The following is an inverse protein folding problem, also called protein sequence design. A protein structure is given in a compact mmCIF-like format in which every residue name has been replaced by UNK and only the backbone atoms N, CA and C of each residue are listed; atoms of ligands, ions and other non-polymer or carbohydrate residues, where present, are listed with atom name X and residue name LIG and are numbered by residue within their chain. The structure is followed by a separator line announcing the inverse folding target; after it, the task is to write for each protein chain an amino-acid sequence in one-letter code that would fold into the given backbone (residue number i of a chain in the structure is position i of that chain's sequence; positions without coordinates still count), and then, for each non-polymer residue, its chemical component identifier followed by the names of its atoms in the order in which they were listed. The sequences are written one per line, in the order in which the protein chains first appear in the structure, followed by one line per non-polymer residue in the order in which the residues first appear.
data_IF_765072018163
#
_entry.id   IF_765072018163
#
_cell.length_a   1.000
_cell.length_b   1.000
_cell.length_c   1.000
_cell.angle_alpha   90.00
_cell.angle_beta   90.00
_cell.angle_gamma   90.00
#
_symmetry.space_group_name_H-M   'P 1'
#
loop_
_entity.id
_entity.type
_entity.pdbx_description
1 polymer ?
#
# COMPACT_ATOMS: atom_id res chain seq x y z
N UNK A 1 -38.81 -21.56 -16.18
CA UNK A 1 -37.46 -21.87 -15.98
C UNK A 1 -36.92 -19.62 -16.49
N UNK A 2 -37.82 -18.75 -16.91
CA UNK A 2 -37.66 -17.37 -16.85
C UNK A 2 -37.14 -17.04 -15.41
N UNK A 3 -37.46 -17.29 -14.23
CA UNK A 3 -36.87 -17.03 -12.93
C UNK A 3 -35.74 -17.29 -12.80
N UNK A 4 -35.41 -18.56 -13.16
CA UNK A 4 -34.13 -19.04 -12.94
C UNK A 4 -32.92 -18.68 -13.81
N UNK A 5 -33.30 -18.36 -15.35
CA UNK A 5 -32.14 -17.51 -15.99
C UNK A 5 -32.01 -16.41 -15.18
N UNK A 6 -33.02 -15.47 -14.67
CA UNK A 6 -32.83 -14.05 -13.98
C UNK A 6 -32.19 -14.02 -13.00
N UNK A 7 -32.43 -15.66 -12.30
CA UNK A 7 -31.18 -15.48 -10.82
C UNK A 7 -29.77 -15.46 -10.94
N UNK A 8 -29.60 -16.64 -12.38
CA UNK A 8 -28.12 -17.14 -13.19
C UNK A 8 -27.55 -16.10 -13.62
N UNK A 9 -27.99 -14.97 -14.08
CA UNK A 9 -27.53 -13.65 -14.65
C UNK A 9 -27.52 -12.81 -13.37
N UNK A 10 -27.62 -12.90 -12.60
CA UNK A 10 -27.84 -11.90 -11.70
C UNK A 10 -27.12 -12.24 -10.61
N UNK A 11 -26.41 -13.59 -10.38
CA UNK A 11 -25.58 -14.21 -9.91
C UNK A 11 -23.63 -13.80 -10.36
N UNK A 12 -23.90 -14.21 -11.58
CA UNK A 12 -23.16 -14.16 -12.99
C UNK A 12 -22.50 -12.99 -12.99
N UNK A 13 -23.67 -11.67 -13.00
CA UNK A 13 -23.36 -9.95 -12.68
C UNK A 13 -22.78 -9.85 -11.55
N UNK A 14 -23.16 -10.19 -10.16
CA UNK A 14 -22.05 -9.87 -8.93
C UNK A 14 -21.01 -10.70 -9.23
N UNK A 15 -20.64 -11.89 -9.26
CA UNK A 15 -19.44 -12.16 -9.56
C UNK A 15 -18.26 -11.49 -10.76
N UNK A 16 -18.96 -11.41 -11.53
CA UNK A 16 -18.33 -10.35 -12.57
C UNK A 16 -17.98 -8.77 -12.04
N UNK A 17 -18.21 -8.01 -11.24
CA UNK A 17 -18.44 -7.07 -10.73
C UNK A 17 -17.81 -6.61 -9.46
N UNK A 18 -17.18 -8.25 -8.74
CA UNK A 18 -16.24 -8.42 -8.12
C UNK A 18 -15.36 -8.43 -8.06
N UNK A 19 -14.99 -9.26 -9.18
CA UNK A 19 -13.99 -9.57 -10.22
C UNK A 19 -13.17 -8.06 -10.68
N UNK A 20 -13.97 -7.40 -11.44
CA UNK A 20 -13.81 -6.19 -12.04
C UNK A 20 -12.95 -5.34 -11.08
N UNK A 21 -13.96 -5.51 -10.12
CA UNK A 21 -13.69 -4.29 -9.08
C UNK A 21 -12.10 -4.93 -8.64
N UNK A 22 -11.91 -5.97 -8.22
CA UNK A 22 -10.35 -6.85 -7.85
C UNK A 22 -9.62 -6.42 -8.90
N UNK A 23 -10.04 -6.48 -10.11
CA UNK A 23 -8.26 -6.57 -11.22
C UNK A 23 -8.38 -4.91 -11.22
N UNK A 24 -9.46 -4.04 -11.01
CA UNK A 24 -8.96 -2.57 -10.88
C UNK A 24 -8.52 -2.00 -9.78
N UNK A 25 -8.31 -2.66 -8.71
CA UNK A 25 -8.25 -1.84 -7.38
C UNK A 25 -7.55 -2.53 -6.73
N UNK A 26 -7.40 -3.69 -6.87
CA UNK A 26 -6.04 -4.78 -6.21
C UNK A 26 -4.94 -5.65 -7.02
N UNK A 27 -4.99 -4.83 -8.09
CA UNK A 27 -4.10 -5.36 -9.26
C UNK A 27 -2.37 -5.12 -8.64
N UNK A 28 -2.36 -4.04 -7.87
CA UNK A 28 -1.15 -3.36 -7.36
C UNK A 28 -0.80 -3.81 -6.08
N UNK A 29 -1.55 -4.65 -5.53
CA UNK A 29 -1.03 -5.60 -4.24
C UNK A 29 -0.48 -6.98 -4.52
N UNK A 30 0.63 -7.55 -4.12
CA UNK A 30 1.91 -8.25 -4.66
C UNK A 30 0.47 -9.46 -3.58
N UNK A 31 -0.04 -9.42 -2.39
CA UNK A 31 -0.26 -10.35 -2.12
C UNK A 31 -2.41 -10.95 -2.66
N UNK A 32 -2.58 -9.95 -3.47
CA UNK A 32 -4.00 -10.24 -4.12
C UNK A 32 -3.79 -11.40 -5.36
N UNK A 33 -4.80 -12.10 -5.50
CA UNK A 33 -5.33 -12.93 -6.73
C UNK A 33 -5.20 -12.20 -7.55
N UNK A 34 -5.42 -10.89 -7.83
CA UNK A 34 -5.59 -9.74 -9.11
C UNK A 34 -4.42 -8.90 -9.32
N UNK A 35 -3.12 -9.55 -8.52
CA UNK A 35 -1.93 -8.78 -8.87
C UNK A 35 -2.18 -8.85 -10.13
N UNK A 36 -0.88 -7.84 -10.76
CA UNK A 36 -0.85 -7.68 -12.16
C UNK A 36 0.77 -7.25 -12.52
N UNK A 37 1.65 -7.86 -12.32
CA UNK A 37 2.67 -7.41 -12.64
C UNK A 37 3.24 -6.40 -13.69
N UNK A 38 2.92 -6.24 -15.21
CA UNK A 38 2.77 -5.52 -15.82
C UNK A 38 1.87 -4.44 -15.43
N UNK A 39 1.38 -4.17 -14.72
CA UNK A 39 0.38 -2.84 -14.15
C UNK A 39 0.71 -2.59 -12.94
N UNK A 40 1.12 -3.03 -12.31
CA UNK A 40 1.55 -2.96 -10.76
C UNK A 40 2.86 -1.93 -10.92
N UNK A 41 3.80 -2.01 -11.46
CA UNK A 41 5.05 -1.29 -11.54
C UNK A 41 4.88 -0.10 -12.90
N UNK A 42 3.68 0.04 -13.26
CA UNK A 42 3.27 0.99 -14.34
C UNK A 42 3.86 2.39 -13.44
N UNK A 43 5.08 2.95 -14.28
CA UNK A 43 5.71 4.17 -13.91
C UNK A 43 5.23 5.50 -13.83
N UNK A 44 3.84 5.63 -14.58
CA UNK A 44 3.25 6.92 -15.02
C UNK A 44 3.05 7.87 -13.58
N UNK A 45 2.95 7.82 -12.66
CA UNK A 45 2.89 8.54 -11.56
C UNK A 45 4.54 9.12 -11.17
N UNK A 46 5.52 8.27 -11.03
CA UNK A 46 7.19 8.40 -10.84
C UNK A 46 7.33 9.54 -11.91
N UNK A 47 7.06 9.32 -13.14
CA UNK A 47 7.10 10.13 -14.48
C UNK A 47 6.71 10.99 -14.52
N UNK A 48 5.49 11.57 -13.96
CA UNK A 48 4.74 12.64 -13.48
C UNK A 48 5.69 13.40 -12.62
N UNK A 49 6.01 13.31 -11.84
CA UNK A 49 6.94 13.63 -10.54
C UNK A 49 8.08 13.95 -11.22
N UNK A 50 8.67 13.04 -11.68
CA UNK A 50 10.06 13.87 -12.50
C UNK A 50 10.09 14.90 -13.22
N UNK A 51 9.35 14.83 -14.46
CA UNK A 51 8.91 15.87 -15.27
C UNK A 51 9.08 17.59 -14.62
N UNK A 52 7.95 16.77 -13.40
CA UNK A 52 7.45 18.60 -12.59
C UNK A 52 8.72 18.89 -11.82
N UNK A 53 9.82 17.74 -11.60
CA UNK A 53 11.31 18.38 -10.82
C UNK A 53 11.70 18.81 -12.01
N UNK A 54 11.99 18.40 -12.94
CA UNK A 54 12.99 18.75 -14.34
C UNK A 54 12.83 20.22 -14.86
N UNK A 55 11.04 20.59 -15.28
CA UNK A 55 10.52 21.83 -14.61
C UNK A 55 11.02 22.88 -13.88
N UNK A 56 11.18 22.23 -12.61
CA UNK A 56 11.55 23.20 -11.46
C UNK A 56 12.81 23.56 -11.51
N UNK A 57 13.93 22.62 -12.02
CA UNK A 57 15.28 22.54 -12.60
C UNK A 57 15.65 23.85 -13.10
N UNK A 58 14.87 23.83 -14.49
CA UNK A 58 14.95 24.63 -15.59
C UNK A 58 14.49 25.83 -15.29
N UNK A 59 13.73 26.01 -14.23
CA UNK A 59 13.15 27.35 -13.69
C UNK A 59 14.27 28.39 -12.61
N UNK A 60 15.08 27.57 -12.52
CA UNK A 60 15.83 27.67 -10.93
C UNK A 60 17.05 29.09 -11.88
N UNK A 61 17.50 28.97 -12.71
CA UNK A 61 18.12 30.47 -13.45
C UNK A 61 17.56 31.54 -13.05
N UNK A 62 16.02 31.42 -13.21
CA UNK A 62 15.32 33.13 -12.95
C UNK A 62 14.47 32.78 -11.33
N UNK A 63 14.55 31.57 -10.87
CA UNK A 63 14.26 31.49 -9.40
C UNK A 63 15.34 32.45 -8.35
N UNK A 64 14.75 33.23 -7.62
CA UNK A 64 15.39 34.21 -6.84
C UNK A 64 15.98 32.87 -5.46
N UNK A 65 16.92 32.81 -5.34
CA UNK A 65 17.30 31.84 -4.22
C UNK A 65 16.67 31.97 -3.07
N UNK A 66 15.70 30.91 -2.46
CA UNK A 66 14.53 31.41 -1.68
C UNK A 66 15.52 31.95 -0.25
N UNK A 67 15.04 33.36 -0.10
CA UNK A 67 15.55 33.71 1.30
C UNK A 67 15.38 32.76 2.27
N UNK A 68 16.64 32.28 2.60
CA UNK A 68 16.57 31.41 4.37
C UNK A 68 15.28 31.91 5.02
N UNK A 69 14.52 31.24 5.14
CA UNK A 69 13.15 31.34 5.48
C UNK A 69 14.07 31.29 7.53
N UNK A 70 13.71 32.38 8.26
CA UNK A 70 13.71 32.07 9.30
C UNK A 70 13.13 30.91 10.22
N UNK A 71 13.77 30.05 10.63
CA UNK A 71 13.10 28.70 10.99
C UNK A 71 11.92 29.84 12.10
N UNK A 72 10.79 29.83 12.43
CA UNK A 72 9.72 29.86 13.21
C UNK A 72 10.14 30.18 14.56
N UNK A 73 11.46 29.31 15.15
CA UNK A 73 11.78 29.26 16.71
C UNK A 73 13.07 28.89 16.92
N UNK A 74 14.05 29.48 15.50
CA UNK A 74 15.30 29.64 16.06
C UNK A 74 16.14 28.06 15.34
N UNK A 75 15.44 27.16 15.22
CA UNK A 75 15.52 25.53 15.13
C UNK A 75 15.01 25.16 13.78
N UNK A 76 15.36 24.32 12.71
CA UNK A 76 13.81 23.93 11.34
C UNK A 76 13.83 22.31 11.94
N UNK A 77 12.43 22.33 11.24
CA UNK A 77 11.79 21.28 12.14
C UNK A 77 12.43 20.18 11.78
N UNK A 78 12.73 19.77 10.43
CA UNK A 78 13.57 18.35 9.72
C UNK A 78 15.08 18.79 9.21
N UNK A 79 15.79 18.28 9.42
CA UNK A 79 16.76 18.14 8.61
C UNK A 79 17.09 17.09 7.78
N UNK A 80 16.38 17.05 6.63
CA UNK A 80 16.93 16.25 5.39
C UNK A 80 18.36 16.18 5.23
N UNK A 81 18.72 15.01 5.27
CA UNK A 81 19.89 14.75 4.39
C UNK A 81 20.02 13.51 3.43
N UNK A 82 20.69 13.87 2.43
CA UNK A 82 20.43 13.30 1.26
C UNK A 82 21.95 13.11 0.91
N UNK A 83 22.06 11.45 0.67
CA UNK A 83 23.24 10.82 0.05
C UNK A 83 23.27 10.55 -1.00
N UNK A 84 24.34 11.38 -1.92
CA UNK A 84 24.02 11.28 -3.66
C UNK A 84 25.54 10.78 -3.62
N UNK A 85 25.65 9.90 -4.90
CA UNK A 85 26.27 8.95 -5.75
C UNK A 85 26.04 9.36 -7.35
N UNK A 86 27.57 9.37 -7.62
CA UNK A 86 27.45 9.51 -9.40
C UNK A 86 26.64 7.62 -10.24
N UNK A 87 25.88 7.99 -10.85
CA UNK A 87 24.93 7.07 -11.62
C UNK A 87 24.75 7.18 -12.60
N UNK A 88 24.52 6.27 -13.51
CA UNK A 88 23.90 6.39 -14.75
C UNK A 88 22.67 7.56 -15.77
N UNK A 89 22.27 7.09 -14.06
CA UNK A 89 20.47 7.90 -14.35
C UNK A 89 20.71 8.93 -13.28
N UNK A 90 21.13 10.03 -13.06
CA UNK A 90 20.86 10.72 -11.63
C UNK A 90 19.42 11.04 -11.88
N UNK A 91 18.85 10.67 -10.48
CA UNK A 91 18.22 10.83 -9.59
C UNK A 91 18.18 11.79 -8.64
N UNK A 92 18.00 13.31 -9.01
CA UNK A 92 18.35 14.13 -7.85
C UNK A 92 16.64 14.49 -7.07
N UNK A 93 16.76 14.36 -5.59
CA UNK A 93 15.55 13.99 -4.89
C UNK A 93 14.30 15.09 -5.21
N UNK A 94 13.09 14.28 -5.58
CA UNK A 94 12.09 15.50 -5.91
C UNK A 94 12.52 16.51 -4.12
N UNK A 95 12.25 16.40 -3.11
CA UNK A 95 12.33 17.16 -2.00
C UNK A 95 12.63 18.23 -2.27
N UNK A 96 13.92 18.44 -3.44
CA UNK A 96 13.13 19.77 -3.66
C UNK A 96 12.44 21.09 -4.34
N UNK A 97 11.25 20.44 -4.46
CA UNK A 97 10.22 20.73 -5.15
C UNK A 97 9.16 21.80 -3.95
N UNK A 98 9.83 21.24 -2.43
CA UNK A 98 9.10 22.63 -1.70
C UNK A 98 9.19 23.78 -1.77
N UNK A 99 8.43 24.15 -1.60
CA UNK A 99 8.29 25.99 -2.56
C UNK A 99 7.17 26.68 -1.21
N UNK A 100 7.78 27.84 -0.55
CA UNK A 100 6.95 28.57 0.44
C UNK A 100 6.82 28.00 1.80
N UNK A 101 6.36 27.75 2.45
CA UNK A 101 6.20 27.81 3.85
C UNK A 101 6.32 26.24 4.49
N UNK A 102 6.69 25.19 3.53
CA UNK A 102 7.01 23.83 3.83
C UNK A 102 8.53 23.89 3.53
N UNK A 103 8.95 25.17 3.18
CA UNK A 103 10.53 24.67 2.70
C UNK A 103 10.96 25.46 4.19
N UNK A 104 10.21 26.46 4.74
CA UNK A 104 10.69 27.27 5.70
C UNK A 104 11.02 26.50 6.95
N UNK A 105 10.47 25.57 7.06
CA UNK A 105 10.64 24.16 8.03
C UNK A 105 11.90 23.17 7.97
N UNK A 106 12.48 22.97 6.44
CA UNK A 106 13.78 22.38 6.78
C UNK A 106 14.62 22.50 6.04
N UNK A 107 15.75 21.56 6.57
CA UNK A 107 17.37 22.32 6.31
C UNK A 107 17.61 20.97 5.19
N UNK A 108 17.80 21.10 3.95
CA UNK A 108 18.16 20.02 3.26
C UNK A 108 19.85 20.34 3.00
N UNK A 109 20.80 19.26 3.34
CA UNK A 109 21.78 18.56 3.68
C UNK A 109 22.06 17.88 2.16
N UNK A 110 23.07 17.95 1.46
CA UNK A 110 23.30 17.06 0.54
C UNK A 110 25.13 16.17 0.67
N UNK A 111 25.01 15.66 0.69
CA UNK A 111 26.51 14.88 0.61
C UNK A 111 26.35 14.39 -0.39
N UNK A 112 27.87 14.63 -1.23
CA UNK A 112 28.16 14.53 -1.99
C UNK A 112 29.16 13.13 -1.88
N UNK A 113 28.81 12.00 -1.99
CA UNK A 113 29.46 10.67 -1.25
C UNK A 113 30.21 10.11 -2.39
N UNK A 114 31.30 10.89 -3.30
CA UNK A 114 32.41 10.53 -4.33
C UNK A 114 33.74 10.45 -3.33
N UNK A 115 34.69 9.96 -3.47
CA UNK A 115 35.86 10.36 -3.15
C UNK A 115 36.43 11.35 -3.73
N UNK A 116 36.14 11.68 -5.05
CA UNK A 116 36.30 13.20 -5.46
C UNK A 116 35.13 13.29 -6.21
N UNK A 117 34.29 14.76 -5.64
CA UNK A 117 33.32 15.17 -5.63
C UNK A 117 33.23 16.11 -7.00
N UNK A 118 34.70 16.06 -7.80
CA UNK A 118 34.21 16.59 -9.15
C UNK A 118 33.85 15.63 -10.19
N UNK A 119 33.82 14.48 -9.88
CA UNK A 119 33.48 13.33 -10.97
C UNK A 119 31.67 13.06 -10.45
N UNK A 120 31.33 13.94 -9.62
CA UNK A 120 29.25 13.70 -9.58
C UNK A 120 29.25 14.95 -10.04
N UNK A 121 28.10 14.54 -11.34
CA UNK A 121 27.30 15.74 -12.11
C UNK A 121 26.48 16.91 -11.41
N UNK A 122 26.55 16.27 -10.48
CA UNK A 122 25.56 17.68 -9.29
C UNK A 122 26.52 18.71 -9.02
N UNK A 123 27.98 18.02 -8.85
CA UNK A 123 28.40 18.86 -7.76
C UNK A 123 28.89 20.64 -8.12
N UNK A 124 29.08 21.11 -9.55
CA UNK A 124 29.45 22.15 -10.08
C UNK A 124 27.72 22.79 -10.41
N UNK A 125 26.58 22.55 -10.07
CA UNK A 125 25.37 22.63 -10.84
C UNK A 125 24.76 23.80 -9.96
N UNK A 126 24.48 24.57 -10.38
CA UNK A 126 23.83 26.12 -10.03
C UNK A 126 22.73 25.93 -9.15
N UNK A 127 21.67 25.02 -9.65
CA UNK A 127 20.49 24.65 -9.58
C UNK A 127 20.85 24.11 -7.73
N UNK A 128 21.85 23.10 -8.00
CA UNK A 128 21.64 22.26 -6.11
C UNK A 128 21.72 23.27 -5.43
N UNK A 129 23.01 24.55 -5.28
CA UNK A 129 23.15 25.43 -4.43
C UNK A 129 22.36 26.55 -4.58
N UNK A 130 21.33 26.64 -4.99
CA UNK A 130 20.02 27.35 -4.89
C UNK A 130 18.79 26.48 -4.42
N UNK A 131 18.96 24.91 -4.38
CA UNK A 131 17.70 24.12 -3.75
C UNK A 131 18.32 23.54 -2.49
N UNK A 132 19.68 23.57 -2.26
CA UNK A 132 19.78 22.66 -0.70
C UNK A 132 20.55 24.13 0.05
N UNK A 133 20.27 23.93 1.48
CA UNK A 133 20.70 24.44 2.43
C UNK A 133 22.53 24.73 2.52
N UNK A 134 23.08 23.17 2.39
CA UNK A 134 24.35 22.89 2.83
C UNK A 134 24.70 21.71 1.19
N UNK A 135 25.95 21.64 1.03
CA UNK A 135 26.43 20.81 0.45
C UNK A 135 27.68 20.77 0.59
N UNK A 136 28.03 19.08 0.68
CA UNK A 136 29.45 18.71 1.15
C UNK A 136 29.89 17.24 0.87
N UNK A 137 31.17 17.40 1.07
CA UNK A 137 31.44 15.77 1.01
C UNK A 137 32.32 15.50 1.99
N UNK A 138 33.31 14.50 2.12
CA UNK A 138 33.88 13.92 2.86
C UNK A 138 34.88 15.31 3.18
N UNK A 139 35.42 15.09 5.16
CA UNK A 139 36.32 15.87 5.60
C UNK A 139 37.49 14.63 5.94
N UNK A 140 38.23 13.92 5.44
CA UNK A 140 38.92 12.49 5.37
C UNK A 140 40.19 13.06 5.66
N UNK A 141 41.42 12.30 6.37
CA UNK A 141 42.56 12.16 6.65
C UNK A 141 42.83 11.32 4.93
N UNK A 142 43.95 11.35 5.35
CA UNK A 142 45.25 10.61 4.02
C UNK A 142 44.51 9.12 4.02
N UNK A 143 44.83 8.02 4.83
CA UNK A 143 44.47 6.80 5.49
C UNK A 143 43.09 6.43 5.01
N UNK A 144 41.65 7.50 5.43
CA UNK A 144 40.66 6.97 5.48
C UNK A 144 39.81 7.59 4.39
N UNK A 145 41.10 8.28 3.05
CA UNK A 145 40.50 8.50 1.81
C UNK A 145 41.17 7.50 1.23
N UNK A 146 42.07 7.15 1.69
CA UNK A 146 42.53 5.55 1.00
C UNK A 146 41.73 4.45 0.90
N UNK A 147 40.95 4.10 2.44
CA UNK A 147 40.17 2.99 2.69
C UNK A 147 39.04 3.33 2.09
N UNK A 148 38.34 4.67 1.90
CA UNK A 148 36.69 4.85 0.90
C UNK A 148 36.96 5.07 -0.65
N UNK A 149 37.85 5.17 -1.20
CA UNK A 149 38.76 5.16 -2.20
C UNK A 149 38.59 3.01 -2.68
N UNK A 150 39.29 2.49 -1.62
CA UNK A 150 39.35 1.34 -2.02
C UNK A 150 38.09 0.67 -1.79
N UNK A 151 37.43 0.83 -1.05
CA UNK A 151 35.66 0.56 -0.49
C UNK A 151 35.17 1.14 -1.98
N UNK A 152 35.18 1.83 -2.63
CA UNK A 152 34.48 2.67 -4.01
C UNK A 152 34.98 1.62 -5.29
N UNK A 153 36.71 1.19 -5.15
CA UNK A 153 37.03 0.81 -6.73
C UNK A 153 36.42 -0.73 -6.45
N UNK A 154 36.50 -1.58 -5.39
CA UNK A 154 36.32 -2.65 -5.37
C UNK A 154 34.90 -2.88 -5.20
N UNK A 155 33.66 -1.78 -5.31
CA UNK A 155 32.31 -2.28 -5.60
C UNK A 155 31.61 -2.53 -4.13
N UNK A 156 32.83 -2.33 -2.83
CA UNK A 156 32.16 -2.88 -1.50
C UNK A 156 31.17 -1.55 -1.01
N UNK A 157 30.24 -1.45 -1.72
CA UNK A 157 28.75 0.03 -0.92
C UNK A 157 28.91 -0.42 0.39
N UNK A 158 28.65 -1.45 0.41
CA UNK A 158 27.62 -2.17 2.05
C UNK A 158 28.81 -1.43 3.12
N UNK A 159 29.78 -1.28 2.88
CA UNK A 159 30.45 -1.04 4.24
C UNK A 159 31.05 1.40 4.07
N UNK A 160 30.69 0.98 2.52
CA UNK A 160 30.99 2.49 2.04
C UNK A 160 29.64 3.41 2.79
N UNK A 161 28.23 2.48 2.40
CA UNK A 161 27.38 3.25 2.82
C UNK A 161 26.99 3.42 4.19
N UNK A 162 27.81 2.52 5.11
CA UNK A 162 27.80 3.11 6.81
C UNK A 162 28.24 4.71 6.96
N UNK A 163 29.50 4.74 6.16
CA UNK A 163 30.44 6.11 6.00
C UNK A 163 29.16 6.82 6.04
N UNK A 164 28.70 6.59 4.63
CA UNK A 164 27.78 7.37 3.99
C UNK A 164 26.90 7.95 4.45
N UNK A 165 26.11 7.06 5.55
CA UNK A 165 25.18 7.72 6.30
C UNK A 165 25.45 8.24 7.65
N UNK A 166 26.46 7.70 8.17
CA UNK A 166 27.40 8.44 9.41
C UNK A 166 27.63 9.84 9.33
N UNK A 167 28.15 10.54 7.85
CA UNK A 167 28.82 11.85 8.00
C UNK A 167 27.06 12.51 7.59
N UNK A 168 26.33 12.19 7.06
CA UNK A 168 24.83 12.38 6.57
C UNK A 168 24.26 12.91 7.45
N UNK A 169 24.25 12.03 8.37
CA UNK A 169 23.27 12.33 9.75
C UNK A 169 24.33 12.82 10.91
N UNK A 170 25.39 12.77 11.15
CA UNK A 170 26.24 13.70 11.84
C UNK A 170 26.05 15.52 11.25
N UNK A 171 26.16 15.25 10.07
CA UNK A 171 25.96 17.33 9.83
C UNK A 171 24.62 17.16 9.91
N UNK A 172 23.45 16.54 9.97
CA UNK A 172 22.11 17.11 10.03
C UNK A 172 21.93 17.15 11.27
N UNK A 173 22.12 15.98 12.22
CA UNK A 173 22.00 15.89 13.82
C UNK A 173 22.64 17.29 14.35
N UNK A 174 23.96 17.88 13.42
CA UNK A 174 24.95 19.20 14.32
C UNK A 174 24.19 20.75 14.17
N UNK A 175 22.67 20.54 12.71
CA UNK A 175 22.42 21.68 12.75
C UNK A 175 21.07 22.34 13.98
N UNK A 176 20.65 20.97 14.88
CA UNK A 176 19.67 21.05 16.45
C UNK A 176 18.55 21.40 15.53
N UNK A 177 18.11 20.66 14.32
CA UNK A 177 17.05 20.33 14.24
C UNK A 177 15.99 18.88 14.53
N UNK A 178 14.56 19.33 15.10
CA UNK A 178 14.50 18.58 15.77
C UNK A 178 14.35 16.88 15.50
N UNK A 179 13.95 16.56 14.09
CA UNK A 179 13.94 15.59 13.38
C UNK A 179 15.40 15.43 11.93
N UNK A 180 15.83 14.54 12.22
CA UNK A 180 16.74 14.09 10.90
C UNK A 180 15.93 12.81 10.02
N UNK A 181 15.85 13.52 8.44
CA UNK A 181 15.00 12.33 7.71
C UNK A 181 16.48 11.96 6.59
N UNK A 182 16.44 10.91 6.96
CA UNK A 182 17.13 9.99 5.98
C UNK A 182 17.12 9.70 4.59
N UNK A 183 17.48 9.81 3.65
CA UNK A 183 17.30 9.80 2.33
C UNK A 183 18.67 9.05 1.35
N UNK A 184 18.08 8.38 0.47
CA UNK A 184 18.98 8.25 -0.68
C UNK A 184 18.23 8.88 -1.80
N UNK A 185 19.59 8.92 -2.82
CA UNK A 185 19.56 9.87 -3.99
C UNK A 185 18.40 9.32 -5.24
N UNK A 186 18.02 8.10 -5.29
CA UNK A 186 17.26 7.01 -6.26
C UNK A 186 15.87 6.97 -5.55
N UNK A 187 15.34 7.95 -4.84
CA UNK A 187 13.65 8.54 -4.24
C UNK A 187 13.18 8.96 -4.59
N UNK A 188 12.00 9.01 -5.13
CA UNK A 188 11.02 10.04 -5.59
C UNK A 188 9.78 10.33 -4.91
N UNK A 189 9.60 11.44 -4.12
CA UNK A 189 8.73 12.35 -3.29
C UNK A 189 7.25 12.02 -3.76
N UNK A 190 6.28 11.84 -3.25
CA UNK A 190 5.03 11.97 -3.64
C UNK A 190 4.41 13.62 -3.50
N UNK A 191 3.76 13.96 -4.02
CA UNK A 191 2.73 14.91 -3.80
C UNK A 191 2.66 14.91 -1.80
N UNK A 192 2.89 15.99 -1.35
CA UNK A 192 2.21 15.87 -0.18
C UNK A 192 3.26 15.33 1.17
N UNK A 193 4.42 14.37 0.87
CA UNK A 193 5.02 13.44 1.39
C UNK A 193 5.01 14.62 2.82
N UNK A 194 5.42 15.80 2.93
CA UNK A 194 6.06 16.42 4.47
C UNK A 194 4.89 16.27 5.30
N UNK A 195 3.43 16.71 4.69
CA UNK A 195 1.97 16.74 5.84
C UNK A 195 1.95 15.46 5.95
N UNK A 196 2.48 14.12 5.23
CA UNK A 196 2.23 12.70 5.65
C UNK A 196 2.97 12.47 6.67
N UNK A 197 4.28 12.97 6.48
CA UNK A 197 5.24 12.91 7.40
C UNK A 197 4.95 13.40 8.85
N UNK A 198 4.34 14.24 8.54
CA UNK A 198 3.68 15.09 9.97
C UNK A 198 2.73 14.63 10.76
N UNK A 199 1.74 13.68 9.84
CA UNK A 199 0.42 13.36 10.45
C UNK A 199 0.82 11.65 10.87
N UNK A 200 2.16 11.25 10.36
CA UNK A 200 2.67 10.14 10.77
C UNK A 200 3.10 10.28 12.47
N UNK A 201 4.02 11.47 13.09
CA UNK A 201 4.38 11.66 13.78
C UNK A 201 3.71 12.17 14.81
N UNK A 202 2.76 13.16 14.49
CA UNK A 202 1.59 13.13 15.45
C UNK A 202 1.02 11.91 16.13
N UNK A 203 1.03 10.68 15.41
CA UNK A 203 0.40 9.22 15.94
C UNK A 203 1.39 9.02 16.59
N UNK A 204 2.38 9.02 16.28
CA UNK A 204 3.68 8.19 17.17
C UNK A 204 4.45 9.31 18.69
N UNK A 205 3.91 10.37 18.32
CA UNK A 205 4.58 11.39 19.55
C UNK A 205 3.93 11.20 20.31
N UNK A 206 2.86 10.69 20.87
CA UNK A 206 2.10 10.12 22.36
C UNK A 206 2.72 8.47 22.30
N UNK A 207 3.24 7.65 21.69
CA UNK A 207 3.76 6.73 22.50
C UNK A 207 5.06 6.35 22.94
N UNK A 208 5.62 7.15 22.99
CA UNK A 208 7.12 7.85 24.37
C UNK A 208 8.41 7.05 23.98
N UNK A 209 8.29 6.13 23.23
CA UNK A 209 9.15 4.78 22.95
C UNK A 209 9.36 4.34 21.56
N UNK A 210 9.82 5.51 20.64
CA UNK A 210 10.24 5.17 19.12
C UNK A 210 11.77 5.25 19.14
N UNK A 211 12.08 4.90 18.16
CA UNK A 211 13.78 5.25 17.60
C UNK A 211 13.62 5.83 16.17
N UNK A 212 13.07 5.11 15.30
CA UNK A 212 12.90 6.00 13.80
C UNK A 212 11.10 5.67 13.75
N UNK A 213 10.92 6.49 12.55
CA UNK A 213 9.64 6.38 11.85
C UNK A 213 10.32 5.99 10.18
N UNK A 214 10.05 5.12 9.47
CA UNK A 214 10.63 4.33 8.53
C UNK A 214 8.94 5.34 7.54
N UNK A 215 9.01 6.00 6.33
CA UNK A 215 8.71 6.98 5.76
C UNK A 215 8.36 5.47 4.45
N UNK A 216 8.82 4.87 3.82
CA UNK A 216 8.49 4.26 2.23
C UNK A 216 8.66 2.93 3.06
N UNK A 217 7.76 1.80 2.85
CA UNK A 217 7.93 0.33 3.22
C UNK A 217 8.32 -0.08 2.02
N UNK A 218 9.56 -1.26 1.95
CA UNK A 218 10.05 -1.93 0.92
C UNK A 218 8.86 -2.68 0.46
N UNK A 219 8.53 -3.13 -1.11
CA UNK A 219 7.58 -4.58 -1.50
C UNK A 219 7.17 -5.08 -0.43
N UNK A 220 8.40 -5.84 -0.04
CA UNK A 220 8.71 -6.75 0.90
C UNK A 220 8.38 -6.88 2.25
N UNK A 221 7.93 -5.81 2.97
CA UNK A 221 7.53 -4.99 3.94
C UNK A 221 5.95 -4.89 3.93
N UNK A 222 5.31 -4.57 2.61
CA UNK A 222 4.06 -4.39 2.36
C UNK A 222 3.23 -5.52 1.88
N UNK A 223 2.35 -6.58 2.78
CA UNK A 223 2.05 -7.43 3.07
C UNK A 223 2.49 -9.07 2.85
N UNK A 224 4.23 -8.83 2.61
CA UNK A 224 4.63 -10.48 3.43
C UNK A 224 4.84 -10.28 4.53
N UNK A 225 5.13 -9.61 5.09
CA UNK A 225 5.90 -9.76 6.53
C UNK A 225 4.54 -9.81 7.56
N UNK A 226 3.17 -9.89 7.58
CA UNK A 226 2.14 -10.38 7.87
C UNK A 226 1.84 -11.50 7.53
N UNK A 227 1.91 -12.51 8.27
CA UNK A 227 0.97 -13.98 7.94
C UNK A 227 -0.26 -13.78 8.48
N UNK A 228 -1.07 -12.85 9.09
CA UNK A 228 -2.26 -13.16 9.66
C UNK A 228 -3.52 -12.81 8.59
N UNK A 229 -3.75 -14.09 9.12
CA UNK A 229 -5.17 -14.48 7.92
C UNK A 229 -6.13 -13.42 8.41
N UNK A 230 -6.25 -12.67 6.99
CA UNK A 230 -7.24 -11.35 7.09
C UNK A 230 -6.66 -10.37 6.87
N UNK A 231 -5.16 -10.16 5.99
CA UNK A 231 -4.93 -9.00 5.35
C UNK A 231 -5.06 -9.05 4.07
N UNK A 232 -4.28 -7.80 3.30
CA UNK A 232 -4.67 -7.55 2.23
C UNK A 232 -5.97 -7.74 1.40
N UNK A 233 -6.50 -7.56 1.87
CA UNK A 233 -8.84 -7.56 1.59
C UNK A 233 -8.92 -9.32 1.28
N UNK A 234 -8.10 -9.56 2.17
CA UNK A 234 -8.80 -11.31 2.11
C UNK A 234 -9.96 -11.94 2.39
N UNK A 235 -10.12 -11.06 4.05
CA UNK A 235 -11.85 -11.50 3.98
C UNK A 235 -12.93 -10.60 3.23
N UNK A 236 -12.51 -9.57 2.83
CA UNK A 236 -13.48 -9.02 1.53
C UNK A 236 -13.73 -9.54 0.98
N UNK A 237 -12.84 -9.92 0.24
CA UNK A 237 -12.40 -11.38 -1.02
C UNK A 237 -13.38 -12.02 -0.92
N UNK A 238 -13.46 -12.87 0.45
CA UNK A 238 -13.73 -14.83 0.97
C UNK A 238 -15.17 -13.96 1.21
N UNK A 239 -15.37 -13.44 1.57
CA UNK A 239 -17.00 -12.90 2.02
C UNK A 239 -17.99 -12.94 0.86
N UNK A 240 -17.28 -12.01 -0.37
CA UNK A 240 -17.63 -11.66 -1.54
C UNK A 240 -18.11 -12.77 -1.98
N UNK A 241 -16.98 -14.19 -2.08
CA UNK A 241 -16.84 -15.25 -2.67
C UNK A 241 -18.34 -16.20 -2.17
N UNK A 242 -17.99 -16.44 -0.55
CA UNK A 242 -18.88 -16.79 0.22
C UNK A 242 -20.54 -16.28 0.39
N UNK A 243 -20.79 -14.80 -0.03
CA UNK A 243 -21.90 -15.02 0.03
C UNK A 243 -22.30 -14.87 -1.36
N UNK A 244 -21.57 -15.31 -2.46
CA UNK A 244 -21.68 -15.89 -3.80
C UNK A 244 -22.14 -16.95 -3.72
N UNK A 245 -21.44 -17.79 -3.20
CA UNK A 245 -21.99 -19.60 -2.91
C UNK A 245 -22.99 -19.87 -1.88
N UNK A 246 -23.20 -19.25 -0.91
CA UNK A 246 -23.86 -18.98 0.16
C UNK A 246 -25.77 -18.77 -0.47
N UNK A 247 -25.66 -17.60 -1.12
CA UNK A 247 -26.97 -17.32 -1.85
C UNK A 247 -26.96 -18.65 -3.17
N UNK A 248 -25.81 -18.70 -4.03
CA UNK A 248 -26.12 -19.94 -4.77
C UNK A 248 -27.01 -20.98 -3.95
N UNK A 249 -26.36 -21.79 -2.82
CA UNK A 249 -26.87 -22.87 -2.09
C UNK A 249 -28.30 -22.69 -1.84
N UNK A 250 -28.66 -21.82 -0.88
CA UNK A 250 -29.75 -21.06 0.05
C UNK A 250 -31.02 -20.84 -1.01
N UNK A 251 -30.79 -20.56 -2.26
CA UNK A 251 -31.83 -20.44 -3.27
C UNK A 251 -31.72 -21.62 -3.74
N UNK A 252 -30.89 -23.18 -4.27
CA UNK A 252 -31.20 -24.44 -4.55
C UNK A 252 -31.78 -24.89 -3.17
N UNK A 253 -31.63 -25.17 -2.04
CA UNK A 253 -32.21 -25.62 -0.79
C UNK A 253 -33.63 -25.08 -1.07
N UNK A 254 -34.14 -23.39 -1.07
CA UNK A 254 -35.54 -23.29 -1.24
C UNK A 254 -36.40 -23.57 -2.26
N UNK A 255 -35.73 -23.72 -3.83
CA UNK A 255 -36.58 -24.24 -4.46
C UNK A 255 -37.01 -25.80 -5.17
N UNK A 256 -35.85 -26.66 -4.43
CA UNK A 256 -36.06 -27.74 -4.34
C UNK A 256 -37.21 -27.68 -2.89
N UNK A 257 -37.38 -27.52 -2.04
CA UNK A 257 -38.70 -27.41 -0.74
C UNK A 257 -39.88 -27.13 -2.21
N UNK A 258 -39.83 -26.47 -2.69
CA UNK A 258 -41.23 -26.08 -3.28
C UNK A 258 -41.17 -27.34 -4.26
N UNK A 259 -40.51 -27.88 -4.98
CA UNK A 259 -40.44 -29.23 -5.76
C UNK A 259 -41.10 -30.30 -4.79
N UNK A 260 -40.62 -30.06 -3.58
CA UNK A 260 -41.46 -31.80 -2.74
C UNK A 260 -42.71 -31.63 -2.02
N UNK A 261 -43.14 -30.82 -2.06
CA UNK A 261 -44.34 -30.02 -1.62
C UNK A 261 -45.51 -30.72 -2.71
N UNK A 262 -44.76 -31.27 -3.79
CA UNK A 262 -45.98 -31.26 -4.36
C UNK A 262 -45.87 -32.82 -5.27
N UNK A 263 -45.35 -33.52 -4.34
CA UNK A 263 -45.21 -34.89 -4.33
C UNK A 263 -46.66 -35.43 -3.33
N UNK A 264 -47.64 -35.96 -3.46
CA UNK A 264 -48.66 -36.83 -3.04
C UNK A 264 -48.14 -37.95 -2.32
N UNK A 265 -48.63 -38.16 -0.89
CA UNK A 265 -48.24 -38.93 0.26
C UNK A 265 -48.99 -40.54 -0.74
N UNK A 266 -48.56 -41.50 -0.80
CA UNK A 266 -49.21 -42.91 -1.34
C UNK A 266 -50.39 -43.16 -0.68
N UNK A 267 -51.64 -42.96 -1.60
CA UNK A 267 -53.00 -43.16 -0.70
C UNK A 267 -52.87 -44.26 0.27
N UNK A 268 -53.44 -44.11 1.45
CA UNK A 268 -53.23 -44.89 2.48
C UNK A 268 -54.46 -46.06 1.56
N UNK A 269 -54.23 -47.39 1.24
CA UNK A 269 -55.39 -47.81 0.29
C UNK A 269 -55.66 -49.14 1.88
N UNK A 270 -56.58 -49.40 1.81
CA UNK A 270 -57.29 -50.25 3.00
C UNK A 270 -57.14 -50.24 4.72
N UNK A 271 -58.42 -49.35 5.16
CA UNK A 271 -58.61 -49.79 6.75
C UNK A 271 -60.17 -49.53 5.88
N UNK A 272 -61.35 -49.95 5.57
CA UNK A 272 -63.06 -50.06 5.44
C UNK A 272 -63.55 -51.07 4.88
N UNK A 273 -62.84 -52.22 5.85
CA UNK A 273 -63.48 -53.63 5.46
C UNK A 273 -63.88 -54.02 6.77
N UNK A 274 -63.89 -53.42 7.69
CA UNK A 274 -64.37 -53.72 9.04
C UNK A 274 -65.74 -53.39 9.79
N UNK A 275 -66.56 -52.34 8.72
CA UNK A 275 -67.30 -51.56 9.59
C UNK A 275 -69.14 -52.08 8.91
N UNK A 276 -68.82 -53.15 7.48
CA UNK A 276 -69.90 -53.52 6.73
C UNK A 276 -70.36 -54.97 7.64
N UNK A 277 -69.22 -55.47 8.06
CA UNK A 277 -69.68 -56.46 8.65
C UNK A 277 -70.41 -56.64 9.73
N UNK A 278 -69.88 -55.85 11.12
CA UNK A 278 -71.14 -55.63 11.97
C UNK A 278 -72.04 -55.18 12.69
N UNK A 279 -72.64 -54.28 11.08
CA UNK A 279 -73.81 -53.67 11.14
C UNK A 279 -75.28 -54.28 10.53
N UNK A 280 -75.29 -55.95 10.94
CA UNK A 280 -76.00 -56.93 10.48
C UNK A 280 -76.06 -58.00 11.29
N UNK A 281 -75.89 -58.08 12.18
CA UNK A 281 -76.13 -59.20 13.71
C UNK A 281 -76.73 -58.42 15.01
N UNK A 282 -77.21 -57.81 14.91
CA UNK A 282 -77.90 -57.04 16.60
C UNK A 282 -79.20 -56.27 15.87
N UNK A 283 -80.34 -57.06 15.40
CA UNK A 283 -81.45 -56.36 15.02
C UNK A 283 -82.40 -57.39 14.40
N UNK A 284 -82.70 -58.70 15.11
CA UNK A 284 -84.13 -59.43 14.60
C UNK A 284 -83.63 -60.68 15.40
N UNK A 285 -84.25 -60.70 17.19
CA UNK A 285 -84.57 -62.34 17.68
C UNK A 285 -85.30 -61.51 18.54
N UNK A 286 -86.88 -61.81 18.53
CA UNK A 286 -88.41 -61.56 19.65
C UNK A 286 -89.26 -61.09 19.19
N UNK A 287 -89.93 -62.29 18.36
CA UNK A 287 -91.21 -62.74 18.70
C UNK A 287 -91.44 -63.75 17.53
N UNK A 288 -92.04 -64.72 17.97
CA UNK A 288 -92.88 -66.26 17.31
C UNK A 288 -94.52 -65.55 17.03
N UNK A 289 -95.18 -66.09 16.32
CA UNK A 289 -95.51 -67.92 16.96
C UNK A 289 -96.24 -68.65 15.92
N UNK A 290 -96.19 -69.85 15.94
CA UNK A 290 -96.79 -70.79 15.27
C UNK A 290 -95.96 -71.79 14.17
#
# INVERSE_FOLDING_TARGET
MLSLLVKATTCIALLLCLTWYGQTHFYRDPGSVFFDKARAYETRYSEHRKAEVEKLINSYPELKKPALGKARNGNKLLCVALSSVKRETQYLPPVLRLIGEERDDLHISVLIAETDPRRHPGWNHQWLNRAADDIFTYDLNDTQTKHLNDLEQNGRYQEKGVFDYTYALERCYATGALFVGMFEDDIILAEGWFMRFLQGLSQISDSGNWLFMRLFNQERSAGWSSREIGGNNEFLIILGIDIGIAASVWFYCCTSREKHHYFPRPLEYSKNLSDVARKQWFSQELRSPC
#
